data_IF_864889006889
#
_entry.id   IF_864889006889
#
_cell.length_a   1.000
_cell.length_b   1.000
_cell.length_c   1.000
_cell.angle_alpha   90.00
_cell.angle_beta   90.00
_cell.angle_gamma   90.00
#
_symmetry.space_group_name_H-M   'P 1'
#
loop_
_entity.id
_entity.type
_entity.pdbx_description
1 polymer ?
#
# COMPACT_ATOMS: atom_id res chain seq x y z
N UNK A 1 20.62 -11.06 2.61
CA UNK A 1 19.88 -11.59 3.84
C UNK A 1 18.45 -11.92 3.51
N UNK A 2 18.71 -12.99 3.62
CA UNK A 2 17.27 -14.18 3.10
C UNK A 2 16.52 -14.14 4.24
N UNK A 3 15.18 -14.03 4.09
CA UNK A 3 14.29 -14.36 5.02
C UNK A 3 13.33 -15.59 4.54
N UNK A 4 13.06 -16.38 4.69
CA UNK A 4 12.30 -17.89 4.46
C UNK A 4 11.62 -17.65 4.98
N UNK A 5 10.09 -17.08 4.39
CA UNK A 5 8.91 -17.97 4.89
C UNK A 5 8.62 -18.62 4.52
N UNK A 6 8.18 -19.79 5.22
CA UNK A 6 7.48 -20.89 4.81
C UNK A 6 6.74 -20.79 3.87
N UNK A 7 7.03 -21.25 2.31
CA UNK A 7 6.03 -21.47 1.18
C UNK A 7 6.09 -20.07 0.20
N UNK A 8 7.29 -18.72 0.75
CA UNK A 8 7.21 -17.47 0.55
C UNK A 8 8.85 -17.24 0.00
N UNK A 9 9.46 -17.08 -1.06
CA UNK A 9 10.76 -16.94 -1.00
C UNK A 9 10.52 -14.81 -1.33
N UNK A 10 11.53 -14.14 -0.48
CA UNK A 10 11.81 -13.32 0.08
C UNK A 10 13.16 -12.49 -0.94
N UNK A 11 12.93 -11.82 -2.02
CA UNK A 11 14.28 -11.74 -2.57
C UNK A 11 14.37 -9.51 -2.92
N UNK A 12 15.57 -9.96 -2.40
CA UNK A 12 16.45 -8.56 -2.44
C UNK A 12 16.95 -8.27 -3.72
N UNK A 13 15.75 -7.72 -5.11
CA UNK A 13 16.72 -7.79 -6.47
C UNK A 13 17.12 -6.43 -6.67
N UNK A 14 18.50 -6.54 -7.05
CA UNK A 14 18.31 -5.13 -7.99
C UNK A 14 17.84 -4.95 -9.34
N UNK A 15 17.24 -3.82 -9.45
CA UNK A 15 16.12 -3.55 -10.41
C UNK A 15 16.16 -3.77 -11.79
N UNK A 16 15.73 -5.09 -12.18
CA UNK A 16 15.77 -5.50 -12.85
C UNK A 16 13.89 -6.24 -13.61
N UNK A 17 13.80 -5.45 -14.50
CA UNK A 17 12.27 -5.69 -14.98
C UNK A 17 11.57 -7.18 -15.55
N UNK A 18 13.48 -7.52 -16.34
CA UNK A 18 12.99 -9.04 -16.79
C UNK A 18 13.42 -9.75 -15.86
N UNK A 19 14.05 -9.70 -14.61
CA UNK A 19 14.08 -10.29 -13.40
C UNK A 19 13.31 -11.11 -12.74
N UNK A 20 12.31 -9.67 -12.78
CA UNK A 20 11.21 -9.62 -11.47
C UNK A 20 10.13 -10.59 -12.46
N UNK A 21 10.02 -10.01 -13.95
CA UNK A 21 8.65 -10.84 -14.30
C UNK A 21 9.62 -12.45 -14.71
N UNK A 22 10.48 -13.02 -14.52
CA UNK A 22 11.19 -14.00 -14.39
C UNK A 22 10.54 -14.65 -13.48
N UNK A 23 10.87 -14.42 -12.16
CA UNK A 23 10.83 -14.67 -10.63
C UNK A 23 8.89 -15.01 -10.54
N UNK A 24 8.16 -14.03 -11.01
CA UNK A 24 7.02 -14.05 -11.13
C UNK A 24 6.66 -15.29 -12.11
N UNK A 25 7.22 -15.61 -13.18
CA UNK A 25 6.99 -16.68 -13.62
C UNK A 25 7.39 -18.45 -12.94
N UNK A 26 8.81 -18.56 -12.27
CA UNK A 26 8.84 -19.26 -11.94
C UNK A 26 8.32 -20.30 -10.29
N UNK A 27 7.69 -18.76 -9.65
CA UNK A 27 7.04 -19.12 -8.31
C UNK A 27 5.72 -19.28 -8.18
N UNK A 28 5.32 -20.92 -8.42
CA UNK A 28 4.25 -21.05 -8.63
C UNK A 28 2.22 -20.69 -7.26
N UNK A 29 3.57 -20.29 -6.44
CA UNK A 29 3.04 -20.03 -4.94
C UNK A 29 2.57 -18.12 -5.01
N UNK A 30 3.35 -17.59 -5.44
CA UNK A 30 3.03 -15.60 -5.34
C UNK A 30 4.53 -15.42 -4.80
N UNK A 31 5.24 -14.09 -5.39
CA UNK A 31 6.32 -13.33 -5.22
C UNK A 31 5.38 -12.48 -4.16
N UNK A 32 5.98 -11.52 -2.62
CA UNK A 32 5.97 -10.64 -2.37
C UNK A 32 7.37 -9.64 -1.89
N UNK A 33 7.61 -8.77 -2.44
CA UNK A 33 8.52 -7.01 -2.60
C UNK A 33 8.41 -6.42 -1.56
N UNK A 34 8.93 -6.42 -0.50
CA UNK A 34 8.89 -5.12 0.42
C UNK A 34 9.95 -3.99 0.21
N UNK A 35 9.13 -3.01 -0.41
CA UNK A 35 10.29 -1.87 -0.99
C UNK A 35 9.81 -0.97 0.36
N UNK A 36 11.30 -0.70 0.67
CA UNK A 36 11.41 0.86 2.13
C UNK A 36 12.91 1.65 0.94
N UNK A 37 12.00 2.71 0.88
CA UNK A 37 10.95 3.81 0.36
C UNK A 37 10.92 3.49 -1.32
N UNK A 38 9.73 3.53 -1.97
CA UNK A 38 9.48 4.15 -3.36
C UNK A 38 9.93 5.28 -3.70
N UNK A 39 10.08 6.29 -2.55
CA UNK A 39 10.60 7.67 -2.28
C UNK A 39 11.93 7.82 -3.02
N UNK A 40 12.87 6.67 -1.75
CA UNK A 40 14.12 6.49 -2.31
C UNK A 40 14.28 6.05 -3.06
N UNK A 41 13.63 5.05 -3.91
CA UNK A 41 14.31 4.98 -5.07
C UNK A 41 13.63 5.69 -6.33
N UNK A 42 12.60 6.47 -6.34
CA UNK A 42 12.71 7.53 -7.66
C UNK A 42 13.52 8.52 -7.29
N UNK A 43 14.12 9.35 -6.00
CA UNK A 43 15.43 10.16 -5.73
C UNK A 43 17.01 9.32 -6.35
N UNK A 44 17.15 7.88 -6.22
CA UNK A 44 18.29 6.88 -6.46
C UNK A 44 17.64 7.44 -8.22
N UNK A 45 17.05 6.61 -8.84
CA UNK A 45 16.84 7.17 -9.91
C UNK A 45 16.86 8.63 -10.87
N UNK A 46 16.38 9.90 -9.96
CA UNK A 46 16.47 10.98 -10.52
C UNK A 46 18.37 11.27 -10.42
N UNK A 47 18.84 10.82 -9.63
CA UNK A 47 20.48 11.34 -9.74
C UNK A 47 21.39 10.28 -10.74
N UNK A 48 20.73 9.20 -11.19
CA UNK A 48 21.61 8.73 -12.30
C UNK A 48 20.68 8.60 -13.78
N UNK A 49 19.97 8.82 -13.84
CA UNK A 49 19.35 9.08 -15.19
C UNK A 49 19.70 10.30 -15.63
N UNK A 50 20.03 10.44 -16.85
CA UNK A 50 20.88 11.14 -17.89
C UNK A 50 19.83 12.41 -17.96
N UNK A 51 20.28 13.25 -17.83
CA UNK A 51 19.08 14.52 -17.86
C UNK A 51 18.39 14.40 -19.58
N UNK A 52 16.91 14.91 -19.04
CA UNK A 52 16.30 14.90 -20.45
C UNK A 52 15.99 15.78 -20.86
N UNK A 53 16.11 17.29 -20.14
CA UNK A 53 16.15 18.57 -20.18
C UNK A 53 15.14 19.36 -19.48
N UNK A 54 13.84 18.33 -19.21
CA UNK A 54 12.21 18.55 -18.57
C UNK A 54 12.77 17.92 -17.50
N UNK A 55 12.59 19.22 -16.58
CA UNK A 55 12.22 18.81 -14.60
C UNK A 55 10.60 19.53 -14.42
N UNK A 56 10.31 18.84 -13.88
CA UNK A 56 9.46 18.42 -13.47
C UNK A 56 9.60 19.73 -11.96
N UNK A 57 8.34 19.46 -11.43
CA UNK A 57 8.38 21.01 -10.32
C UNK A 57 9.29 19.92 -8.90
N UNK A 58 9.86 20.74 -8.20
CA UNK A 58 11.11 19.53 -7.13
C UNK A 58 12.00 19.27 -7.68
N UNK A 59 12.22 19.68 -8.63
CA UNK A 59 13.56 19.17 -9.46
C UNK A 59 14.12 17.61 -9.96
N UNK A 60 12.75 16.74 -10.30
CA UNK A 60 12.31 15.63 -11.21
C UNK A 60 12.68 15.61 -12.32
N UNK A 61 14.06 15.17 -13.19
CA UNK A 61 13.76 14.50 -14.07
C UNK A 61 12.28 14.03 -14.61
N UNK A 62 12.01 13.91 -15.67
CA UNK A 62 10.61 13.89 -16.38
C UNK A 62 10.76 12.17 -16.97
N UNK A 63 12.01 11.83 -17.23
CA UNK A 63 12.64 9.92 -17.56
C UNK A 63 12.60 9.73 -16.02
N UNK A 64 12.92 10.10 -14.97
CA UNK A 64 13.53 9.45 -13.82
C UNK A 64 12.72 8.51 -13.38
N UNK A 65 11.35 8.69 -12.90
CA UNK A 65 10.54 8.11 -12.56
C UNK A 65 9.55 7.15 -13.30
N UNK A 66 10.22 6.75 -14.82
CA UNK A 66 9.74 5.89 -15.79
C UNK A 66 9.61 4.33 -15.32
N UNK A 67 11.08 3.89 -15.27
CA UNK A 67 11.14 2.72 -14.51
C UNK A 67 10.84 2.29 -13.37
N UNK A 68 10.80 3.42 -12.44
CA UNK A 68 9.92 2.65 -11.02
C UNK A 68 8.74 2.43 -11.14
N UNK A 69 8.02 3.61 -11.69
CA UNK A 69 6.38 2.95 -12.70
C UNK A 69 6.19 1.88 -12.63
N UNK A 70 7.53 1.67 -13.92
CA UNK A 70 7.05 0.01 -14.66
C UNK A 70 7.38 -1.06 -13.65
N UNK A 71 7.93 -0.93 -12.78
CA UNK A 71 8.55 -2.00 -11.60
C UNK A 71 7.44 -1.65 -10.72
N UNK A 72 6.27 -1.15 -10.10
CA UNK A 72 5.55 -0.89 -9.12
C UNK A 72 4.44 -1.12 -10.20
N UNK A 73 4.14 -0.99 -11.14
CA UNK A 73 2.85 -1.20 -12.09
C UNK A 73 3.30 -3.08 -12.88
N UNK A 74 4.25 -3.44 -12.49
CA UNK A 74 4.20 -5.10 -12.91
C UNK A 74 3.41 -6.11 -11.49
N UNK A 75 2.99 -5.47 -10.59
CA UNK A 75 2.45 -6.01 -9.68
C UNK A 75 0.42 -6.45 -10.16
N UNK A 76 0.87 -7.89 -10.37
CA UNK A 76 -0.26 -8.69 -11.09
C UNK A 76 -0.68 -10.20 -10.57
N UNK A 77 -1.57 -10.72 -10.51
CA UNK A 77 -1.68 -11.94 -10.84
C UNK A 77 -1.45 -12.35 -12.11
N UNK A 78 -0.97 -13.56 -12.18
CA UNK A 78 -0.55 -14.54 -13.34
C UNK A 78 -1.83 -15.49 -14.01
N UNK A 79 -2.19 -15.63 -14.98
CA UNK A 79 -3.17 -16.31 -15.82
C UNK A 79 -2.64 -17.63 -15.53
N UNK A 80 -1.15 -18.29 -15.83
CA UNK A 80 -0.79 -19.75 -15.47
C UNK A 80 -0.62 -20.19 -14.21
N UNK A 81 -0.95 -19.02 -13.06
CA UNK A 81 -0.83 -19.44 -11.50
C UNK A 81 0.91 -18.40 -11.06
N UNK A 82 0.54 -18.18 -9.98
CA UNK A 82 1.35 -17.33 -8.74
C UNK A 82 0.67 -15.69 -8.87
N UNK A 83 1.97 -14.97 -8.41
CA UNK A 83 1.55 -13.79 -8.36
C UNK A 83 2.71 -12.75 -8.09
N UNK A 84 2.66 -11.68 -8.53
CA UNK A 84 3.73 -10.36 -7.68
C UNK A 84 2.79 -9.60 -7.23
N UNK A 85 2.81 -9.79 -5.78
CA UNK A 85 2.79 -8.56 -4.49
C UNK A 85 3.99 -7.53 -4.32
N UNK A 86 3.54 -5.70 -4.54
CA UNK A 86 4.45 -5.00 -4.31
C UNK A 86 4.46 -4.65 -2.91
N UNK A 87 4.96 -4.54 -2.03
CA UNK A 87 4.12 -3.15 -0.80
C UNK A 87 5.49 -2.17 -0.46
N UNK A 88 5.30 -1.08 -0.39
CA UNK A 88 6.16 -0.41 -1.16
C UNK A 88 5.82 1.00 0.35
N UNK A 89 6.96 1.43 1.06
CA UNK A 89 6.34 2.47 2.20
C UNK A 89 6.53 4.03 1.02
N UNK A 90 6.00 5.16 1.20
CA UNK A 90 5.94 6.25 0.38
C UNK A 90 6.25 7.12 1.36
N UNK A 91 7.29 8.49 1.33
CA UNK A 91 7.24 9.36 2.43
C UNK A 91 6.59 10.28 2.42
N UNK A 92 5.85 10.95 3.04
CA UNK A 92 4.67 12.26 2.92
C UNK A 92 5.40 12.93 3.91
N UNK A 93 4.82 14.46 3.78
CA UNK A 93 4.93 15.47 4.74
C UNK A 93 6.80 15.45 5.19
N UNK A 94 7.65 15.24 4.25
CA UNK A 94 8.78 15.56 4.76
C UNK A 94 9.25 16.83 4.39
N UNK A 95 8.35 17.79 4.07
CA UNK A 95 8.88 19.31 3.52
C UNK A 95 9.52 19.58 2.62
N UNK A 96 9.95 18.21 1.76
CA UNK A 96 10.44 18.41 0.25
C UNK A 96 9.63 18.18 -1.31
N UNK A 97 9.50 19.23 -1.27
CA UNK A 97 8.95 19.15 -2.69
C UNK A 97 9.37 17.60 -4.06
N UNK A 98 10.57 17.69 -3.79
CA UNK A 98 10.95 15.77 -4.52
C UNK A 98 9.91 15.29 -4.34
N UNK A 99 9.80 14.81 -2.65
CA UNK A 99 9.15 13.91 -2.20
C UNK A 99 7.74 13.76 -2.42
N UNK A 100 7.04 15.08 -2.59
CA UNK A 100 5.89 15.00 -2.79
C UNK A 100 5.16 14.76 -4.39
N UNK A 101 5.97 15.44 -4.92
CA UNK A 101 5.88 15.03 -6.38
C UNK A 101 6.40 13.77 -7.08
N UNK A 102 6.98 13.12 -6.28
CA UNK A 102 7.21 11.36 -5.91
C UNK A 102 6.08 10.84 -5.46
N UNK A 103 5.52 10.98 -4.59
CA UNK A 103 4.28 10.66 -3.63
C UNK A 103 2.90 10.73 -5.42
N UNK A 104 2.92 11.87 -5.69
CA UNK A 104 1.89 12.07 -6.42
C UNK A 104 2.01 11.06 -7.82
N UNK A 105 3.40 10.99 -8.04
CA UNK A 105 3.44 10.49 -9.72
C UNK A 105 3.34 8.85 -9.56
N UNK A 106 3.07 8.25 -8.09
CA UNK A 106 2.69 7.00 -8.01
C UNK A 106 1.40 6.51 -6.96
N UNK A 107 0.91 7.68 -6.47
CA UNK A 107 -0.37 8.40 -6.32
C UNK A 107 -1.45 7.10 -7.87
N UNK A 108 -2.26 6.62 -7.23
CA UNK A 108 -3.04 5.49 -8.61
C UNK A 108 -2.24 4.57 -9.17
N UNK A 109 -0.89 4.49 -9.16
CA UNK A 109 -0.61 3.14 -9.05
C UNK A 109 -0.81 2.29 -8.27
N UNK A 110 -1.00 2.30 -7.35
CA UNK A 110 -1.10 1.08 -6.19
C UNK A 110 -2.68 1.45 -6.17
N UNK A 111 -3.17 -0.38 -5.75
CA UNK A 111 -4.52 -0.53 -5.76
C UNK A 111 -4.86 -0.45 -4.26
N UNK A 112 -4.20 -0.83 -3.27
CA UNK A 112 -4.43 -0.45 -1.81
C UNK A 112 -3.38 0.64 -1.44
N UNK A 113 -4.08 1.62 -0.83
CA UNK A 113 -3.24 2.63 0.35
C UNK A 113 -3.09 2.34 1.75
N UNK A 114 -2.66 2.85 2.39
CA UNK A 114 -2.54 2.67 3.89
C UNK A 114 -2.17 3.80 4.42
N UNK A 115 -2.87 4.94 4.71
CA UNK A 115 -2.14 6.26 5.40
C UNK A 115 -1.90 6.07 6.78
N UNK A 116 -0.93 6.36 7.33
CA UNK A 116 -0.33 6.24 8.73
C UNK A 116 -0.49 7.61 9.00
N UNK A 117 -0.90 7.84 10.51
CA UNK A 117 -0.96 9.68 11.12
C UNK A 117 0.17 9.42 12.00
N UNK A 118 0.53 10.68 12.12
CA UNK A 118 1.48 10.89 13.14
C UNK A 118 1.15 10.99 14.46
N UNK A 119 -0.23 12.07 14.51
CA UNK A 119 -0.84 12.75 15.78
C UNK A 119 -1.08 11.32 16.67
N UNK A 120 -1.64 10.27 15.85
CA UNK A 120 -2.43 8.75 15.94
C UNK A 120 -1.01 8.34 17.32
N UNK A 121 0.06 8.27 16.63
CA UNK A 121 1.63 7.57 16.92
C UNK A 121 1.79 8.20 18.31
N UNK A 122 1.77 9.69 18.25
CA UNK A 122 2.16 10.26 19.59
C UNK A 122 2.02 10.35 20.28
N UNK A 123 -0.31 9.89 20.47
CA UNK A 123 -0.58 9.37 21.53
C UNK A 123 -0.81 7.76 22.01
N UNK A 124 0.25 7.05 20.99
CA UNK A 124 0.66 5.28 21.47
C UNK A 124 -0.75 4.67 20.96
N UNK A 125 -1.81 5.19 20.35
CA UNK A 125 -2.86 4.28 19.83
C UNK A 125 -2.31 3.57 18.47
N UNK A 126 -2.23 2.79 18.70
CA UNK A 126 -1.72 1.55 17.14
C UNK A 126 -2.88 0.82 16.68
N UNK A 127 -2.97 0.38 15.82
CA UNK A 127 -2.39 0.70 14.67
C UNK A 127 -2.15 2.26 14.39
N UNK A 128 -1.28 2.86 13.91
CA UNK A 128 -1.42 4.52 13.63
C UNK A 128 -1.74 4.45 12.41
N UNK A 129 -3.01 4.26 12.14
CA UNK A 129 -3.75 4.45 10.36
C UNK A 129 -4.64 5.17 10.58
N UNK A 130 -4.66 6.27 9.40
CA UNK A 130 -6.06 7.08 9.29
C UNK A 130 -6.98 6.13 8.38
N UNK A 131 -8.00 5.39 8.92
CA UNK A 131 -8.63 4.66 8.45
C UNK A 131 -9.57 5.20 7.66
N UNK A 132 -9.98 6.10 7.91
CA UNK A 132 -10.79 7.58 7.11
C UNK A 132 -10.45 8.01 5.60
N UNK A 133 -9.03 7.82 5.14
CA UNK A 133 -7.97 7.82 4.30
C UNK A 133 -7.68 6.75 3.60
N UNK A 134 -7.28 5.76 4.40
CA UNK A 134 -6.97 4.49 3.69
C UNK A 134 -7.81 4.20 2.77
N UNK A 135 -7.75 2.85 1.82
CA UNK A 135 -8.60 2.46 1.26
C UNK A 135 -7.92 1.49 -0.17
N UNK A 136 -8.63 0.38 -0.77
CA UNK A 136 -8.25 -0.55 -1.80
C UNK A 136 -9.39 -0.23 -2.49
N UNK A 137 -8.73 0.03 -4.13
CA UNK A 137 -9.42 0.18 -4.91
C UNK A 137 -10.33 -1.36 -5.20
N UNK A 138 -11.60 -1.58 -6.06
CA UNK A 138 -12.35 -3.02 -6.23
C UNK A 138 -12.22 -3.96 -5.46
N UNK A 139 -12.51 -3.84 -3.92
CA UNK A 139 -13.14 -4.19 -2.90
C UNK A 139 -14.11 -5.33 -3.12
N UNK A 140 -15.12 -5.11 -4.17
CA UNK A 140 -15.66 -6.01 -5.07
C UNK A 140 -15.32 -7.44 -5.21
N UNK A 141 -13.84 -7.45 -5.44
CA UNK A 141 -13.03 -8.62 -5.91
C UNK A 141 -12.52 -9.23 -5.10
N UNK A 142 -12.79 -8.55 -3.72
CA UNK A 142 -12.02 -9.74 -2.67
C UNK A 142 -13.01 -9.91 -1.51
N UNK A 143 -14.24 -8.70 -1.13
CA UNK A 143 -14.98 -9.17 -0.11
C UNK A 143 -16.12 -9.79 -1.01
N UNK A 144 -17.40 -10.71 -0.30
CA UNK A 144 -18.47 -11.47 -0.54
C UNK A 144 -19.17 -9.82 -0.45
N UNK A 145 -20.37 -9.96 -1.33
CA UNK A 145 -21.40 -8.84 -0.95
C UNK A 145 -22.01 -8.76 0.22
N UNK A 146 -22.29 -9.39 0.72
CA UNK A 146 -22.88 -9.15 2.27
C UNK A 146 -21.87 -8.33 3.25
N UNK A 147 -20.32 -9.15 3.29
CA UNK A 147 -19.31 -8.21 4.04
C UNK A 147 -19.28 -6.68 3.27
N UNK A 148 -19.33 -6.76 2.09
CA UNK A 148 -18.97 -5.48 1.24
C UNK A 148 -19.85 -4.37 1.85
N UNK A 149 -21.32 -5.18 1.92
CA UNK A 149 -22.49 -4.07 2.46
C UNK A 149 -22.35 -3.48 3.49
N UNK A 150 -21.59 -4.23 4.38
CA UNK A 150 -21.25 -4.28 6.19
C UNK A 150 -20.15 -3.54 6.52
N UNK A 151 -19.48 -3.23 5.75
CA UNK A 151 -17.72 -2.39 5.25
C UNK A 151 -18.26 -0.99 4.77
N UNK A 152 -19.06 -0.92 3.46
CA UNK A 152 -19.92 0.50 3.02
C UNK A 152 -20.77 0.98 4.67
N UNK A 153 -21.83 0.06 5.38
CA UNK A 153 -22.22 0.42 6.79
C UNK A 153 -21.26 1.54 7.99
N UNK A 154 -20.02 0.50 8.00
CA UNK A 154 -19.11 1.16 8.88
C UNK A 154 -18.48 2.11 8.57
N UNK A 155 -17.66 2.03 7.27
CA UNK A 155 -17.76 3.19 6.85
C UNK A 155 -18.32 4.55 6.60
N UNK A 156 -19.81 4.66 6.70
CA UNK A 156 -20.87 5.83 7.32
C UNK A 156 -20.90 6.46 8.16
N UNK A 157 -20.65 5.13 9.42
CA UNK A 157 -20.47 5.75 10.83
C UNK A 157 -19.01 6.42 11.26
N UNK A 158 -18.32 5.99 10.35
CA UNK A 158 -16.93 6.70 10.81
C UNK A 158 -16.34 7.86 9.95
N UNK A 159 -16.98 7.60 8.54
CA UNK A 159 -16.73 8.99 8.12
C UNK A 159 -16.98 10.41 8.62
N UNK A 160 -17.94 11.01 9.71
CA UNK A 160 -17.88 12.10 10.01
C UNK A 160 -17.06 11.94 11.15
N UNK A 161 -16.95 10.96 11.71
CA UNK A 161 -15.24 10.71 13.24
C UNK A 161 -14.05 11.43 12.14
N UNK A 162 -13.36 12.61 13.31
CA UNK A 162 -11.46 12.58 13.08
C UNK A 162 -11.12 11.02 13.19
N UNK A 163 -9.62 11.17 12.30
CA UNK A 163 -9.08 9.91 12.07
C UNK A 163 -9.12 9.08 13.43
N UNK A 164 -8.72 10.18 14.72
CA UNK A 164 -8.18 9.35 15.82
C UNK A 164 -9.53 8.88 16.50
N UNK A 165 -10.68 9.77 16.52
CA UNK A 165 -11.67 8.47 17.14
C UNK A 165 -12.23 7.84 16.60
N UNK A 166 -11.97 7.71 14.92
CA UNK A 166 -12.56 6.55 13.83
C UNK A 166 -11.64 5.20 14.41
N UNK A 167 -9.87 5.27 14.73
CA UNK A 167 -9.80 4.48 14.73
C UNK A 167 -10.15 3.65 16.52
N UNK A 168 -9.69 4.16 17.66
CA UNK A 168 -10.20 3.98 18.80
C UNK A 168 -11.11 3.43 18.76
N UNK A 169 -12.29 3.94 18.26
CA UNK A 169 -13.58 3.26 17.67
C UNK A 169 -14.06 1.52 17.35
N UNK A 170 -13.18 1.74 15.93
CA UNK A 170 -12.33 0.57 15.36
C UNK A 170 -11.95 -0.07 16.39
N UNK A 171 -10.88 -0.03 17.11
CA UNK A 171 -10.02 -0.63 17.92
C UNK A 171 -10.92 -1.22 18.88
N UNK A 172 -12.03 -0.09 19.39
CA UNK A 172 -12.73 -0.93 20.99
C UNK A 172 -13.49 -2.23 20.77
N UNK A 173 -14.00 -1.89 19.40
CA UNK A 173 -14.66 -3.08 18.75
C UNK A 173 -14.23 -4.56 18.22
N UNK A 174 -13.44 -4.08 18.35
CA UNK A 174 -12.32 -5.24 16.91
C UNK A 174 -11.77 -6.08 18.91
N UNK A 175 -11.29 -5.56 19.57
CA UNK A 175 -11.05 -6.15 20.99
C UNK A 175 -11.92 -7.29 21.41
N UNK A 176 -13.40 -6.91 21.31
CA UNK A 176 -14.13 -7.85 21.55
C UNK A 176 -14.53 -9.43 20.37
N UNK A 177 -13.54 -8.98 19.45
CA UNK A 177 -14.05 -9.98 18.85
C UNK A 177 -12.40 -10.73 18.43
N UNK A 178 -12.81 -12.89 17.88
CA UNK A 178 -11.35 -13.17 17.45
C UNK A 178 -11.04 -13.14 16.33
N UNK A 179 -12.35 -12.62 15.27
CA UNK A 179 -11.67 -12.66 13.55
C UNK A 179 -12.55 -11.46 13.33
N UNK A 180 -12.71 -11.08 11.81
CA UNK A 180 -13.47 -10.20 10.79
C UNK A 180 -14.70 -10.94 11.33
N UNK A 181 -14.66 -12.43 10.60
CA UNK A 181 -16.24 -12.74 10.58
C UNK A 181 -17.36 -12.70 11.78
N UNK A 182 -16.93 -12.97 13.48
CA UNK A 182 -17.03 -12.28 14.20
C UNK A 182 -17.32 -10.75 14.27
N UNK A 183 -16.79 -9.89 14.09
CA UNK A 183 -17.20 -8.43 14.07
C UNK A 183 -18.03 -8.20 13.45
N UNK A 184 -17.81 -8.36 12.13
CA UNK A 184 -19.14 -8.40 11.10
C UNK A 184 -20.38 -8.61 11.54
N UNK A 185 -20.30 -10.26 11.94
CA UNK A 185 -21.71 -10.85 12.69
C UNK A 185 -22.26 -10.13 14.06
N UNK A 186 -21.12 -9.50 14.66
CA UNK A 186 -21.67 -8.52 15.68
C UNK A 186 -22.14 -7.00 15.55
N UNK A 187 -22.18 -6.57 14.42
CA UNK A 187 -22.54 -5.51 13.76
C UNK A 187 -24.40 -5.47 13.48
N UNK A 188 -24.85 -6.61 13.41
CA UNK A 188 -25.83 -7.06 13.38
C UNK A 188 -27.23 -7.19 14.49
N UNK A 189 -26.13 -7.10 15.88
CA UNK A 189 -26.80 -7.22 17.34
C UNK A 189 -27.64 -5.70 17.69
N UNK A 190 -28.45 -5.49 17.92
CA UNK A 190 -29.45 -4.59 19.05
C UNK A 190 -28.27 -4.26 19.72
N UNK A 191 -28.29 -3.30 20.34
CA UNK A 191 -26.84 -2.64 21.38
C UNK A 191 -28.23 -2.74 22.49
#
# INVERSE_FOLDING_TARGET
>A
MFIELKNSALFLVSFNLELINSIASIVPIGAIILLDSITRLGRAYNTVVPSSGKVLTGGVDANALQRPKRFFGAARNIEEGGSLTIIATALIDTGSRMDEVIFEEFKGTGNSETILDRKISEKRIYPAIDITKSGTRREELIFEKNDLQKMNVLRRIIAPMGAMDAIEFINSKLKNTKNNAEFFNSMNKPV
#
